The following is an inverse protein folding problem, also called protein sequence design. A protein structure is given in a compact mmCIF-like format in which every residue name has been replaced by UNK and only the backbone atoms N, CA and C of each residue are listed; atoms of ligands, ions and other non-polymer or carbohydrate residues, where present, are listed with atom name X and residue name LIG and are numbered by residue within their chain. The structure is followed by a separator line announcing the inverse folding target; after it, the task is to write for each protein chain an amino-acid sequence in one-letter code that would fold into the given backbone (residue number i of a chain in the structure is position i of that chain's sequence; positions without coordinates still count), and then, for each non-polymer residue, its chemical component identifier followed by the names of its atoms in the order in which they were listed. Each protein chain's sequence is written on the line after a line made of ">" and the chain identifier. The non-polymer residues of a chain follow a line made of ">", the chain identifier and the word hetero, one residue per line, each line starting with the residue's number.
data_IF_489940027717
#
_entry.id   IF_489940027717
#
_cell.length_a   1.000
_cell.length_b   1.000
_cell.length_c   1.000
_cell.angle_alpha   90.00
_cell.angle_beta   90.00
_cell.angle_gamma   90.00
#
_symmetry.space_group_name_H-M   'P 1'
#
loop_
_entity.id
_entity.type
_entity.pdbx_description
1 polymer ?
#
# COMPACT_ATOMS: atom_id res chain seq x y z
N UNK A 1 6.23 11.59 -6.96
CA UNK A 1 6.60 10.13 -6.67
C UNK A 1 7.47 9.97 -5.13
N UNK A 2 6.40 8.86 -5.05
CA UNK A 2 7.55 8.39 -3.49
C UNK A 2 7.85 7.45 -3.54
N UNK A 3 9.23 7.14 -2.42
CA UNK A 3 9.81 5.73 -2.40
C UNK A 3 10.15 5.48 -1.16
N UNK A 4 10.02 4.63 -0.45
CA UNK A 4 10.62 4.19 0.60
C UNK A 4 11.33 2.73 0.82
N UNK A 5 11.93 2.79 1.44
CA UNK A 5 13.18 1.30 1.87
C UNK A 5 11.87 1.12 3.38
N UNK A 6 11.75 -0.55 3.44
CA UNK A 6 11.06 -1.14 4.65
C UNK A 6 12.02 -2.10 5.05
N UNK A 7 12.41 -2.53 5.88
CA UNK A 7 12.71 -3.81 6.73
C UNK A 7 11.99 -4.54 6.75
N UNK A 8 12.03 -5.63 5.80
CA UNK A 8 11.07 -7.05 6.20
C UNK A 8 11.93 -7.89 6.11
N UNK A 9 12.34 -8.86 7.60
CA UNK A 9 13.07 -9.72 7.93
C UNK A 9 14.58 -9.28 7.67
N UNK A 10 15.29 -8.46 7.60
CA UNK A 10 16.62 -7.91 8.03
C UNK A 10 17.02 -7.45 6.38
N UNK A 11 15.85 -7.61 5.49
CA UNK A 11 16.42 -7.09 4.04
C UNK A 11 15.47 -5.72 3.94
N UNK A 12 15.99 -4.86 3.24
CA UNK A 12 15.43 -3.50 3.16
C UNK A 12 14.87 -3.88 1.68
N UNK A 13 13.68 -3.86 1.70
CA UNK A 13 12.90 -4.12 0.56
C UNK A 13 12.40 -2.24 -0.11
N UNK A 14 12.48 -1.78 -1.20
CA UNK A 14 12.08 -0.36 -2.01
C UNK A 14 10.42 -0.75 -2.02
N UNK A 15 9.36 0.40 -2.02
CA UNK A 15 8.24 0.44 -2.03
C UNK A 15 7.83 1.64 -2.85
N UNK A 16 7.39 2.05 -3.40
CA UNK A 16 6.87 3.18 -4.36
C UNK A 16 5.82 3.56 -4.46
N UNK A 17 5.10 4.91 -3.68
CA UNK A 17 3.87 5.26 -4.14
C UNK A 17 4.03 6.27 -5.55
N UNK A 18 2.60 6.34 -6.47
CA UNK A 18 2.14 7.14 -7.31
C UNK A 18 1.41 6.92 -7.99
N UNK A 19 0.99 7.94 -8.63
CA UNK A 19 -0.50 7.99 -9.47
C UNK A 19 -0.46 7.35 -10.48
N UNK A 20 0.19 6.40 -10.85
CA UNK A 20 0.15 5.12 -11.51
C UNK A 20 -0.38 3.63 -10.60
N UNK A 21 -0.03 3.52 -9.61
CA UNK A 21 -0.42 2.76 -8.47
C UNK A 21 -1.92 2.34 -8.46
N UNK A 22 -2.98 2.94 -8.45
CA UNK A 22 -4.26 2.64 -8.67
C UNK A 22 -4.50 1.67 -10.45
N UNK A 23 -3.65 2.77 -11.08
CA UNK A 23 -3.97 2.04 -12.09
C UNK A 23 -3.18 0.71 -12.36
N UNK A 24 -1.75 0.35 -11.73
CA UNK A 24 -1.74 -0.50 -11.84
C UNK A 24 -2.30 -1.86 -11.06
N UNK A 25 -2.99 -1.56 -9.78
CA UNK A 25 -3.41 -2.05 -9.30
C UNK A 25 -4.63 -2.62 -9.49
N UNK A 26 -5.77 -1.79 -10.23
CA UNK A 26 -6.87 -2.18 -11.16
C UNK A 26 -6.73 -3.60 -12.48
N UNK A 27 -5.22 -3.01 -13.11
CA UNK A 27 -4.78 -3.67 -14.15
C UNK A 27 -4.58 -5.46 -13.52
N UNK A 28 -3.97 -5.56 -12.44
CA UNK A 28 -3.42 -6.52 -12.41
C UNK A 28 -4.97 -7.80 -11.06
N UNK A 29 -5.67 -6.82 -10.42
CA UNK A 29 -6.34 -7.65 -9.40
C UNK A 29 -7.68 -7.14 -10.32
N UNK A 30 -8.29 -6.13 -10.49
CA UNK A 30 -9.49 -6.01 -10.77
C UNK A 30 -10.11 -5.08 -9.76
N UNK A 31 -9.47 -4.57 -8.59
CA UNK A 31 -10.08 -4.20 -7.70
C UNK A 31 -9.85 -2.45 -8.02
N UNK A 32 -10.46 -1.56 -6.79
CA UNK A 32 -10.09 -0.19 -6.36
C UNK A 32 -9.38 -0.38 -4.91
N UNK A 33 -8.11 0.15 -5.50
CA UNK A 33 -7.05 0.55 -4.42
C UNK A 33 -7.59 1.32 -3.44
N UNK A 34 -8.50 2.51 -3.63
CA UNK A 34 -8.67 3.45 -2.50
C UNK A 34 -9.68 2.98 -1.31
N UNK A 35 -10.59 1.56 -2.36
CA UNK A 35 -11.64 0.76 -0.95
C UNK A 35 -11.33 0.00 -0.41
N UNK A 36 -9.77 -0.60 -0.87
CA UNK A 36 -9.06 -1.29 -0.49
C UNK A 36 -8.49 -1.36 0.70
N UNK A 37 -7.80 0.23 0.81
CA UNK A 37 -7.30 0.61 1.16
C UNK A 37 -7.41 1.41 2.33
N UNK A 38 -8.64 1.91 2.30
CA UNK A 38 -9.72 2.15 3.49
C UNK A 38 -10.45 1.25 4.26
N UNK A 39 -10.24 0.07 3.88
CA UNK A 39 -10.68 -1.23 4.19
C UNK A 39 -9.80 -1.42 5.34
N UNK A 40 -8.84 -1.93 4.85
CA UNK A 40 -7.33 -2.26 5.49
C UNK A 40 -7.20 -0.98 6.76
N UNK A 41 -6.91 0.58 6.55
CA UNK A 41 -6.75 1.17 7.55
C UNK A 41 -8.07 0.98 8.69
N UNK A 42 -9.15 0.87 8.60
CA UNK A 42 -10.46 0.73 9.25
C UNK A 42 -10.05 -0.30 10.30
N UNK A 43 -9.93 -1.98 9.24
CA UNK A 43 -9.57 -3.13 9.99
C UNK A 43 -8.00 -3.12 10.97
N UNK A 44 -7.30 -2.50 10.60
CA UNK A 44 -6.09 -2.38 11.20
C UNK A 44 -6.31 -1.30 12.63
N UNK A 45 -7.10 -0.36 12.30
CA UNK A 45 -7.20 0.62 13.84
C UNK A 45 -8.21 0.06 14.69
N UNK A 46 -8.81 -1.46 14.42
CA UNK A 46 -10.12 -1.97 14.89
C UNK A 46 -9.10 -2.91 15.71
N UNK A 47 -8.48 -3.33 14.84
CA UNK A 47 -7.63 -4.97 15.11
C UNK A 47 -6.13 -4.27 16.17
N UNK A 48 -5.93 -3.30 15.92
CA UNK A 48 -4.58 -2.56 17.06
C UNK A 48 -4.94 -1.94 18.43
N UNK A 49 -6.17 -2.03 18.27
CA UNK A 49 -7.07 -1.62 19.82
C UNK A 49 -7.83 -2.41 20.17
N UNK A 50 -8.44 -3.80 19.47
CA UNK A 50 -9.16 -5.14 20.32
C UNK A 50 -8.14 -6.00 20.62
N UNK A 51 -7.20 -5.99 19.72
CA UNK A 51 -6.11 -7.51 19.67
C UNK A 51 -6.89 -8.73 18.91
N UNK A 52 -7.25 -8.19 17.96
CA UNK A 52 -8.21 -9.42 17.55
C UNK A 52 -7.20 -9.85 16.22
N UNK A 53 -7.42 -10.43 15.22
CA UNK A 53 -6.74 -11.08 14.10
C UNK A 53 -7.20 -10.40 12.77
N UNK A 54 -6.77 -9.93 11.94
CA UNK A 54 -7.24 -9.99 10.35
C UNK A 54 -8.43 -10.83 9.84
N UNK A 55 -9.02 -10.36 8.94
CA UNK A 55 -9.86 -10.98 8.45
C UNK A 55 -8.92 -11.81 7.11
N UNK A 56 -8.60 -12.74 6.93
CA UNK A 56 -8.26 -13.14 5.82
C UNK A 56 -8.26 -12.53 4.41
N UNK A 57 -9.66 -11.55 3.71
CA UNK A 57 -9.27 -11.14 3.14
C UNK A 57 -8.46 -9.53 3.48
N UNK A 58 -8.43 -9.31 4.58
CA UNK A 58 -7.85 -7.89 4.51
C UNK A 58 -6.23 -8.41 4.76
N UNK A 59 -6.00 -9.66 5.28
CA UNK A 59 -4.50 -9.90 4.68
C UNK A 59 -4.31 -10.00 3.32
N UNK A 60 -4.68 -10.34 2.08
CA UNK A 60 -4.89 -11.02 1.21
C UNK A 60 -4.69 -9.17 0.29
N UNK A 61 -5.71 -8.16 0.77
CA UNK A 61 -5.55 -6.77 0.58
C UNK A 61 -3.96 -6.35 0.30
N UNK A 62 -3.35 -6.65 1.95
CA UNK A 62 -2.08 -5.74 1.90
C UNK A 62 -1.63 -6.97 1.33
N UNK A 63 -0.89 -8.03 1.23
CA UNK A 63 -0.23 -8.64 0.49
C UNK A 63 -0.21 -7.95 -1.17
N UNK A 64 -1.43 -7.43 -1.66
CA UNK A 64 -1.60 -7.26 -2.99
C UNK A 64 -0.99 -5.87 -3.64
N UNK A 65 -1.35 -5.13 -2.16
CA UNK A 65 -1.18 -3.66 -1.94
C UNK A 65 0.15 -3.48 -2.08
N UNK A 66 0.83 -4.03 -1.26
CA UNK A 66 2.23 -4.32 -0.61
C UNK A 66 3.12 -4.82 -1.97
N UNK A 67 2.93 -5.83 -2.71
CA UNK A 67 3.60 -6.30 -4.30
C UNK A 67 3.54 -5.12 -5.29
N UNK A 68 2.42 -4.69 -5.72
CA UNK A 68 2.14 -4.08 -6.31
C UNK A 68 3.58 -2.41 -5.96
N UNK A 69 3.42 -1.99 -4.82
CA UNK A 69 4.25 -0.67 -4.59
C UNK A 69 5.80 -1.29 -4.56
N UNK A 70 6.08 -2.43 -4.02
CA UNK A 70 7.21 -3.63 -4.32
C UNK A 70 7.68 -3.38 -6.04
N UNK A 71 6.74 -3.90 -6.65
CA UNK A 71 6.99 -4.29 -8.08
C UNK A 71 7.30 -2.63 -8.93
N UNK A 72 6.55 -1.80 -8.77
CA UNK A 72 6.69 -0.67 -8.93
C UNK A 72 7.97 0.14 -8.66
N UNK A 73 8.53 -0.14 -7.62
CA UNK A 73 9.53 0.20 -7.13
C UNK A 73 10.77 -0.50 -7.65
N UNK A 74 11.00 -2.10 -7.76
CA UNK A 74 11.76 -2.89 -8.47
C UNK A 74 11.48 -3.61 -9.62
N UNK A 75 10.97 -3.53 -10.74
CA UNK A 75 10.52 -4.30 -11.69
C UNK A 75 11.10 -5.85 -11.63
N UNK A 76 12.17 -5.79 -11.09
CA UNK A 76 13.48 -7.40 -11.22
C UNK A 76 12.65 -8.46 -9.77
N UNK A 77 12.06 -8.07 -9.22
CA UNK A 77 11.46 -8.66 -8.43
C UNK A 77 10.01 -10.07 -9.17
N UNK A 78 10.14 -11.19 -8.34
CA UNK A 78 8.97 -11.92 -9.24
C UNK A 78 8.28 -11.46 -9.55
N UNK A 79 7.49 -12.07 -10.74
CA UNK A 79 6.00 -11.26 -11.58
C UNK A 79 4.98 -12.22 -10.64
N UNK A 80 5.05 -13.34 -9.64
CA UNK A 80 4.46 -13.91 -8.55
C UNK A 80 4.29 -13.07 -7.34
N UNK A 81 3.14 -13.04 -6.61
CA UNK A 81 3.25 -12.66 -5.51
C UNK A 81 3.79 -13.91 -4.35
N UNK A 82 3.12 -15.14 -5.01
CA UNK A 82 3.55 -16.09 -4.20
C UNK A 82 5.55 -16.40 -4.30
N UNK A 83 5.83 -15.82 -5.43
CA UNK A 83 7.58 -16.58 -5.65
C UNK A 83 7.84 -15.37 -4.78
N UNK A 84 7.46 -13.99 -4.36
CA UNK A 84 8.07 -12.84 -3.95
C UNK A 84 8.12 -13.05 -2.70
N UNK A 85 6.79 -13.27 -1.72
CA UNK A 85 6.77 -13.69 -0.91
C UNK A 85 7.23 -14.62 0.06
N UNK A 86 7.79 -15.91 -1.27
CA UNK A 86 8.68 -17.04 -0.35
C UNK A 86 9.46 -16.15 -0.24
N UNK A 87 10.57 -15.13 -0.62
CA UNK A 87 11.97 -15.11 -0.05
C UNK A 87 11.76 -14.17 1.23
N UNK A 88 11.03 -14.04 1.75
CA UNK A 88 10.82 -13.64 3.31
C UNK A 88 10.10 -14.94 4.34
N UNK A 89 10.94 -14.87 5.65
CA UNK A 89 10.32 -15.81 6.17
C UNK A 89 9.22 -15.25 6.98
N UNK A 90 8.86 -14.51 7.54
CA UNK A 90 7.80 -13.66 7.66
C UNK A 90 7.35 -12.32 7.55
N UNK A 91 6.08 -12.18 6.88
CA UNK A 91 5.78 -10.76 6.08
C UNK A 91 4.52 -10.39 6.95
N UNK A 92 4.85 -9.45 8.20
CA UNK A 92 4.75 -8.86 9.59
C UNK A 92 3.65 -7.79 8.93
N UNK A 93 2.28 -8.35 9.09
CA UNK A 93 0.94 -7.11 8.37
C UNK A 93 1.09 -5.68 9.55
N UNK A 94 1.80 -6.07 11.15
CA UNK A 94 1.47 -5.25 12.08
C UNK A 94 2.50 -4.52 11.85
N UNK A 95 4.09 -4.86 11.41
CA UNK A 95 5.14 -4.04 11.13
C UNK A 95 5.40 -3.37 9.41
N UNK A 96 4.42 -3.49 8.86
CA UNK A 96 4.66 -3.41 7.38
C UNK A 96 3.51 -1.95 6.76
N UNK A 97 2.21 -2.83 7.48
CA UNK A 97 1.40 -2.09 6.96
C UNK A 97 0.96 -0.37 7.83
N UNK A 98 1.54 0.05 8.51
CA UNK A 98 1.73 1.30 9.15
C UNK A 98 2.49 2.11 8.39
N UNK A 99 3.51 1.75 7.59
CA UNK A 99 4.76 2.21 6.62
C UNK A 99 4.18 2.45 5.50
N UNK A 100 3.35 0.98 5.07
CA UNK A 100 2.84 1.70 3.74
C UNK A 100 1.80 2.28 3.71
N UNK A 101 0.93 2.45 4.70
CA UNK A 101 -0.40 3.64 4.91
C UNK A 101 0.11 4.47 5.03
N UNK A 102 1.29 5.05 5.67
CA UNK A 102 1.67 6.22 5.36
C UNK A 102 2.50 6.97 4.11
N UNK A 103 3.07 5.95 3.34
CA UNK A 103 3.91 6.39 1.98
C UNK A 103 2.61 6.51 0.97
N UNK A 104 1.32 5.92 1.24
CA UNK A 104 0.29 6.25 0.52
C UNK A 104 -0.45 7.70 1.04
N UNK A 105 -0.80 7.98 2.05
CA UNK A 105 -1.53 8.89 2.96
C UNK A 105 -0.45 10.23 2.22
N UNK A 106 0.85 9.89 2.36
CA UNK A 106 1.44 11.29 1.97
C UNK A 106 1.50 11.84 0.30
N UNK A 107 1.02 10.63 -0.57
CA UNK A 107 0.52 10.41 -2.04
C UNK A 107 -0.94 11.49 -1.75
N UNK A 108 -1.95 10.52 -1.33
CA UNK A 108 -2.95 10.97 -1.40
C UNK A 108 -3.11 12.38 -0.47
N UNK A 109 -2.69 12.81 0.57
CA UNK A 109 -2.17 13.80 0.93
C UNK A 109 -2.33 15.03 -0.15
N UNK A 110 -0.58 15.07 -1.01
CA UNK A 110 -0.49 15.30 -1.76
C UNK A 110 -2.02 15.85 -2.89
N UNK A 111 -2.27 15.15 -3.31
CA UNK A 111 -3.16 15.32 -4.00
C UNK A 111 -4.21 16.00 -3.74
N UNK A 112 -4.87 15.77 -2.88
CA UNK A 112 -6.05 16.42 -1.82
C UNK A 112 -5.72 17.73 -2.34
N UNK A 113 -4.36 18.01 -1.73
CA UNK A 113 -4.03 19.53 -1.79
C UNK A 113 -4.07 20.54 -2.99
N UNK A 114 -3.62 19.63 -4.27
CA UNK A 114 -3.35 20.31 -5.66
C UNK A 114 -4.69 19.97 -5.79
N UNK A 115 -5.92 19.50 -5.58
CA UNK A 115 -7.42 19.92 -6.11
C UNK A 115 -8.10 21.05 -4.90
N UNK A 116 -7.28 21.05 -4.04
CA UNK A 116 -8.20 22.32 -2.95
C UNK A 116 -7.53 23.25 -3.41
N UNK A 117 -5.94 23.44 -4.42
CA UNK A 117 -5.78 24.38 -4.71
C UNK A 117 -6.12 24.69 -5.98
N UNK A 118 -6.76 24.21 -6.72
CA UNK A 118 -7.35 24.27 -8.07
C UNK A 118 -8.36 24.93 -7.95
N UNK A 119 -9.15 23.93 -6.92
CA UNK A 119 -11.04 24.90 -6.38
C UNK A 119 -10.99 26.13 -5.88
N UNK A 120 -9.97 27.14 -5.44
CA UNK A 120 -9.34 27.65 -5.04
C UNK A 120 -9.50 28.53 -5.85
N UNK A 121 -8.64 28.65 -7.05
CA UNK A 121 -8.30 29.61 -8.08
C UNK A 121 -9.14 29.56 -9.00
N UNK A 122 -9.85 28.85 -9.11
CA UNK A 122 -11.12 28.65 -9.97
C UNK A 122 -12.35 29.53 -9.55
N UNK A 123 -12.14 30.69 -8.46
CA UNK A 123 -13.11 31.54 -8.22
C UNK A 123 -14.07 31.01 -7.30
N UNK A 124 -13.65 29.97 -6.47
CA UNK A 124 -15.09 29.72 -4.96
C UNK A 124 -15.28 30.41 -4.49
#
# INVERSE_FOLDING_TARGET
>A
MIKREIEVCGKLVPFRSSATIPRLYRAKFKRDIFKDLARLEKSFKANSEEGESFAIDDLEIFENVAYVMAYHADSSIPASIDEWLDQFEMFSIYEIMPQLLELWGDNVVTDVAAKNALAEVSGK
#
